data_IF_209886611273
#
_entry.id   IF_209886611273
#
_cell.length_a   1.000
_cell.length_b   1.000
_cell.length_c   1.000
_cell.angle_alpha   90.00
_cell.angle_beta   90.00
_cell.angle_gamma   90.00
#
_symmetry.space_group_name_H-M   'P 1'
#
loop_
_entity.id
_entity.type
_entity.pdbx_description
1 polymer ?
#
# COMPACT_ATOMS: atom_id res chain seq x y z
N UNK A 1 -2.29 -3.41 17.33
CA UNK A 1 -2.31 -2.41 17.44
C UNK A 1 -2.34 -2.22 15.70
N UNK A 2 -2.54 -1.41 14.59
CA UNK A 2 -1.90 -0.89 13.25
C UNK A 2 -0.73 -0.26 13.43
N UNK A 3 -0.08 -1.30 12.38
CA UNK A 3 1.59 -0.10 12.15
C UNK A 3 1.42 0.78 11.73
N UNK A 4 1.60 2.39 12.29
CA UNK A 4 1.73 3.53 11.78
C UNK A 4 2.80 3.93 11.11
N UNK A 5 2.57 4.50 9.62
CA UNK A 5 3.59 4.65 8.85
C UNK A 5 4.76 6.09 8.98
N UNK A 6 5.04 5.87 10.29
CA UNK A 6 5.96 6.91 11.35
C UNK A 6 7.50 6.33 10.76
N UNK A 7 7.66 5.17 10.02
CA UNK A 7 8.86 5.25 9.76
C UNK A 7 8.89 5.53 8.30
N UNK A 8 7.57 6.13 7.47
CA UNK A 8 7.57 6.94 6.21
C UNK A 8 7.24 8.36 6.28
N UNK A 9 7.59 8.87 7.36
CA UNK A 9 7.48 10.10 8.00
C UNK A 9 8.77 11.07 7.34
N UNK A 10 9.31 10.99 6.36
CA UNK A 10 10.47 11.63 5.80
C UNK A 10 10.35 13.42 5.22
N UNK A 11 11.34 13.96 5.07
CA UNK A 11 11.21 15.60 4.56
C UNK A 11 10.13 14.68 3.15
N UNK A 12 9.20 16.39 3.29
CA UNK A 12 8.10 16.18 2.12
C UNK A 12 7.20 15.28 2.12
N UNK A 13 7.15 14.46 3.29
CA UNK A 13 5.72 13.22 3.64
C UNK A 13 4.97 14.01 4.76
N UNK A 14 3.75 13.60 4.48
CA UNK A 14 2.61 14.06 5.94
C UNK A 14 1.76 12.68 5.82
N UNK A 15 1.77 12.30 7.03
CA UNK A 15 0.87 11.72 8.12
C UNK A 15 -0.55 12.01 7.98
N UNK A 16 -1.11 10.64 7.37
CA UNK A 16 -2.43 10.61 7.57
C UNK A 16 -3.47 8.87 7.72
N UNK A 17 -3.84 9.27 8.67
CA UNK A 17 -4.41 8.02 8.94
C UNK A 17 -3.20 6.79 9.47
N UNK A 18 -3.09 5.64 8.73
CA UNK A 18 -2.00 4.52 8.83
C UNK A 18 -0.96 4.39 7.83
N UNK A 19 -0.60 5.86 6.98
CA UNK A 19 0.09 6.11 5.88
C UNK A 19 0.74 7.14 5.98
N UNK A 20 1.23 7.86 4.74
CA UNK A 20 1.66 8.83 4.59
C UNK A 20 2.41 9.47 2.86
N UNK A 21 1.46 10.67 2.24
CA UNK A 21 1.58 10.97 1.84
C UNK A 21 2.44 12.00 1.40
N UNK A 22 3.17 12.58 0.05
CA UNK A 22 4.22 13.37 -0.27
C UNK A 22 2.97 14.77 -1.14
N UNK A 23 3.65 15.85 -1.62
CA UNK A 23 3.24 16.89 -2.22
C UNK A 23 2.16 16.89 -2.93
N UNK A 24 2.22 15.39 -4.40
CA UNK A 24 1.91 15.38 -5.20
C UNK A 24 0.32 14.60 -5.17
N UNK A 25 0.19 13.79 -3.93
CA UNK A 25 -0.40 13.02 -3.12
C UNK A 25 -1.49 13.37 -1.85
N UNK A 26 -1.51 14.99 -2.39
CA UNK A 26 -2.18 16.13 -1.37
C UNK A 26 -3.99 15.38 -0.86
N UNK A 27 -3.90 15.04 0.43
CA UNK A 27 -5.20 14.82 0.71
C UNK A 27 -6.03 13.16 0.33
N UNK A 28 -4.96 12.34 0.32
CA UNK A 28 -4.87 11.18 0.46
C UNK A 28 -5.20 11.13 1.95
N UNK A 29 -5.66 9.82 2.26
CA UNK A 29 -5.85 9.15 3.51
C UNK A 29 -6.08 7.79 3.51
N UNK A 30 -5.20 6.88 4.40
CA UNK A 30 -5.07 5.52 4.44
C UNK A 30 -5.35 5.25 5.85
N UNK A 31 -6.37 4.25 5.74
CA UNK A 31 -6.93 3.41 6.96
C UNK A 31 -6.58 1.85 6.40
N UNK A 32 -6.34 1.82 8.22
CA UNK A 32 -5.98 -0.02 8.35
C UNK A 32 -7.74 -0.54 9.37
N UNK A 33 -8.33 -0.80 8.20
CA UNK A 33 -9.78 -1.80 8.51
C UNK A 33 -9.71 -3.05 9.19
N UNK A 34 -9.00 -3.57 9.24
CA UNK A 34 -8.56 -5.36 9.17
C UNK A 34 -7.22 -5.84 9.66
N UNK A 35 -6.13 -6.89 9.64
CA UNK A 35 -5.49 -7.55 9.84
C UNK A 35 -5.59 -8.06 8.17
N UNK A 36 -4.45 -6.85 7.70
CA UNK A 36 -3.79 -6.91 6.15
C UNK A 36 -4.65 -6.14 5.37
N UNK A 37 -5.35 -5.60 6.26
CA UNK A 37 -6.80 -5.05 5.21
C UNK A 37 -6.36 -3.35 5.54
N UNK A 38 -6.20 -2.64 4.13
CA UNK A 38 -5.82 -1.00 4.04
C UNK A 38 -6.53 -0.66 3.46
N UNK A 39 -7.26 0.62 3.21
CA UNK A 39 -8.12 1.17 2.44
C UNK A 39 -7.22 2.54 2.11
N UNK A 40 -7.68 2.96 0.64
CA UNK A 40 -6.40 4.26 0.46
C UNK A 40 -7.41 5.41 -0.48
N UNK A 41 -7.87 6.39 0.08
CA UNK A 41 -8.90 7.41 -0.50
C UNK A 41 -8.24 8.21 -0.82
N UNK A 42 -8.86 9.67 -1.63
CA UNK A 42 -8.72 10.71 -2.00
C UNK A 42 -8.06 10.78 -3.56
N UNK A 43 -7.49 9.92 -4.34
CA UNK A 43 -7.44 9.41 -5.62
C UNK A 43 -8.31 9.29 -6.51
N UNK A 44 -8.07 9.15 -7.45
CA UNK A 44 -8.52 8.56 -8.82
C UNK A 44 -8.20 7.12 -8.89
N UNK A 45 -7.47 6.45 -7.83
CA UNK A 45 -6.75 4.91 -8.18
C UNK A 45 -5.59 4.95 -8.52
N UNK A 46 -4.66 3.89 -9.43
CA UNK A 46 -3.45 3.97 -9.19
C UNK A 46 -3.33 5.00 -10.71
N UNK A 47 -1.79 5.43 -10.53
CA UNK A 47 -1.17 5.93 -11.23
C UNK A 47 -1.53 5.21 -12.89
N UNK A 48 -1.41 5.78 -14.25
CA UNK A 48 -2.36 5.22 -15.04
C UNK A 48 -0.58 5.11 -16.18
N UNK A 49 0.85 5.99 -15.85
CA UNK A 49 2.05 5.42 -16.26
C UNK A 49 2.97 5.39 -15.26
N UNK A 50 4.01 4.18 -15.49
CA UNK A 50 5.09 4.47 -15.18
C UNK A 50 5.06 3.19 -13.83
N UNK A 51 5.28 3.34 -12.91
CA UNK A 51 5.11 2.16 -11.91
C UNK A 51 3.85 3.01 -11.05
N UNK A 52 3.14 1.21 -10.13
CA UNK A 52 1.87 1.78 -9.18
C UNK A 52 2.33 1.36 -7.93
N UNK A 53 2.81 0.61 -8.19
CA UNK A 53 3.02 -0.53 -6.45
C UNK A 53 4.36 -1.00 -6.09
N UNK A 54 5.14 -0.49 -4.78
CA UNK A 54 6.42 -1.24 -4.62
C UNK A 54 5.82 -2.04 -3.42
N UNK A 55 6.60 -3.30 -3.61
CA UNK A 55 5.93 -4.20 -2.23
C UNK A 55 7.34 -3.93 -1.43
N UNK A 56 7.61 -4.19 -0.11
CA UNK A 56 9.30 -4.20 0.86
C UNK A 56 9.79 -5.48 0.60
N UNK A 57 10.86 -5.70 0.40
CA UNK A 57 11.74 -6.79 0.16
C UNK A 57 13.29 -6.64 1.28
N UNK A 58 13.56 -7.51 1.36
CA UNK A 58 14.33 -8.36 1.98
C UNK A 58 15.92 -7.54 1.20
N UNK A 59 16.80 -7.53 1.86
CA UNK A 59 18.48 -7.67 1.10
C UNK A 59 18.50 -8.18 0.06
N UNK A 60 17.61 -9.36 -0.24
CA UNK A 60 18.51 -10.55 -0.76
C UNK A 60 17.20 -10.46 -2.06
N UNK A 61 16.46 -9.38 -2.07
CA UNK A 61 14.87 -9.12 -2.93
C UNK A 61 13.70 -10.02 -2.48
N UNK A 62 14.14 -10.29 -1.58
CA UNK A 62 12.49 -11.14 -1.14
C UNK A 62 11.43 -10.24 -0.78
N UNK A 63 10.49 -10.45 -1.93
CA UNK A 63 9.12 -9.26 -0.97
C UNK A 63 8.75 -10.60 0.18
N UNK A 64 8.32 -9.28 1.31
CA UNK A 64 7.99 -9.46 2.84
C UNK A 64 6.84 -10.33 2.91
N UNK A 65 5.76 -9.62 2.11
CA UNK A 65 4.94 -9.94 2.01
C UNK A 65 4.16 -10.61 0.70
N UNK A 66 2.94 -11.23 0.23
CA UNK A 66 1.95 -10.95 -0.84
C UNK A 66 1.14 -9.89 -0.46
N UNK A 67 0.85 -9.11 -1.55
CA UNK A 67 -0.41 -8.00 -2.05
C UNK A 67 -1.13 -8.43 -3.10
N UNK A 68 -2.18 -8.15 -2.78
CA UNK A 68 -3.59 -7.94 -3.73
C UNK A 68 -3.89 -6.59 -3.54
N UNK A 69 -4.40 -5.80 -4.91
CA UNK A 69 -4.95 -4.32 -4.89
C UNK A 69 -6.35 -4.62 -5.52
N UNK A 70 -7.47 -3.93 -5.42
CA UNK A 70 -8.54 -3.74 -5.80
C UNK A 70 -8.94 -2.27 -5.92
N UNK A 71 -9.15 -1.70 -7.10
CA UNK A 71 -9.54 0.07 -7.19
C UNK A 71 -11.28 0.07 -7.47
N UNK A 72 -11.97 0.50 -6.92
CA UNK A 72 -13.00 1.17 -7.22
C UNK A 72 -13.61 1.99 -8.09
N UNK A 73 -14.98 2.02 -8.37
CA UNK A 73 -15.09 3.27 -9.32
C UNK A 73 -15.00 4.80 -8.94
N UNK A 74 -14.76 4.58 -7.67
CA UNK A 74 -14.55 5.99 -7.27
C UNK A 74 -12.97 6.56 -7.25
N UNK A 75 -12.30 5.78 -7.33
CA UNK A 75 -10.80 5.72 -7.16
C UNK A 75 -10.14 4.97 -5.72
N UNK A 76 -11.20 4.81 -4.67
CA UNK A 76 -10.26 3.95 -3.52
C UNK A 76 -9.92 2.80 -3.67
N UNK A 77 -8.75 2.52 -3.11
CA UNK A 77 -7.90 1.28 -3.31
C UNK A 77 -7.80 0.66 -2.16
N UNK A 78 -8.57 -0.56 -2.04
CA UNK A 78 -7.91 -1.54 -1.01
C UNK A 78 -6.93 -2.71 -1.34
N UNK A 79 -5.89 -2.66 -0.41
CA UNK A 79 -4.91 -3.10 -0.37
C UNK A 79 -4.49 -4.89 0.87
N UNK A 80 -4.28 -5.83 0.19
CA UNK A 80 -4.69 -6.79 1.17
C UNK A 80 -3.37 -7.74 1.14
N UNK A 81 -2.73 -7.58 2.31
CA UNK A 81 -1.68 -8.01 2.52
C UNK A 81 -1.66 -9.68 3.11
N UNK A 82 -0.88 -10.37 2.62
CA UNK A 82 -0.72 -11.61 3.48
C UNK A 82 0.99 -12.52 3.76
N UNK A 83 0.59 -13.13 4.50
CA UNK A 83 1.73 -14.04 4.92
C UNK A 83 2.31 -14.81 3.11
N UNK A 84 3.21 -15.84 3.52
CA UNK A 84 3.50 -16.89 2.52
C UNK A 84 3.18 -18.09 3.18
N UNK A 85 2.70 -18.88 1.80
CA UNK A 85 2.13 -20.39 2.04
C UNK A 85 2.87 -21.35 0.79
N UNK A 86 3.63 -22.20 1.55
CA UNK A 86 4.07 -24.04 0.78
C UNK A 86 2.95 -24.39 0.34
N UNK A 87 2.71 -24.30 -1.59
CA UNK A 87 1.89 -25.05 -1.88
C UNK A 87 1.90 -26.43 -2.39
N UNK A 88 1.87 -27.65 -1.47
CA UNK A 88 2.46 -28.61 -1.82
C UNK A 88 1.69 -29.15 -3.40
N UNK A 89 0.69 -29.22 -3.67
CA UNK A 89 0.18 -29.69 -4.69
C UNK A 89 0.96 -28.94 -6.23
N UNK A 90 0.89 -27.02 -6.14
CA UNK A 90 1.52 -27.00 -7.35
C UNK A 90 3.36 -26.66 -7.03
N UNK A 91 3.71 -26.91 -5.35
CA UNK A 91 5.13 -26.90 -5.34
C UNK A 91 5.38 -25.35 -5.73
N UNK A 92 4.62 -24.25 -5.70
CA UNK A 92 4.74 -22.88 -5.39
C UNK A 92 4.66 -22.52 -3.83
N UNK A 93 5.10 -21.19 -3.89
CA UNK A 93 5.05 -20.09 -2.60
C UNK A 93 3.72 -19.53 -3.49
N UNK A 94 2.49 -19.20 -2.56
CA UNK A 94 1.45 -18.30 -2.70
C UNK A 94 1.01 -17.83 -1.68
N UNK A 95 0.07 -16.85 -1.42
CA UNK A 95 -0.83 -16.29 -0.48
C UNK A 95 -1.01 -17.20 0.87
N UNK A 96 -0.57 -16.87 2.16
CA UNK A 96 -1.16 -17.63 3.16
C UNK A 96 -2.13 -16.64 3.69
N UNK A 97 -1.86 -17.04 5.42
CA UNK A 97 -3.13 -16.34 5.92
C UNK A 97 -2.89 -14.61 5.80
N UNK A 98 -4.18 -13.91 5.90
CA UNK A 98 -3.82 -12.50 6.54
C UNK A 98 -2.72 -11.64 7.54
N UNK A 99 -2.39 -10.27 6.62
CA UNK A 99 -0.79 -10.39 8.10
C UNK A 99 -0.44 -8.60 7.78
N UNK A 100 -0.35 -8.14 8.82
CA UNK A 100 0.20 -6.57 8.93
C UNK A 100 1.08 -6.22 7.93
N UNK A 101 1.26 -5.37 7.39
CA UNK A 101 2.53 -5.02 6.52
C UNK A 101 3.86 -5.06 8.14
N UNK A 102 4.53 -5.51 7.56
CA UNK A 102 5.96 -5.91 8.64
C UNK A 102 6.31 -4.92 9.28
N UNK A 103 6.83 -4.77 10.87
CA UNK A 103 7.15 -3.44 11.49
C UNK A 103 8.87 -2.88 10.74
N UNK A 104 8.69 -1.05 10.58
CA UNK A 104 9.85 -0.80 10.20
C UNK A 104 9.64 -0.58 8.79
N UNK A 105 8.33 -1.49 8.06
CA UNK A 105 8.13 -1.30 5.72
C UNK A 105 6.81 -0.98 5.78
N UNK A 106 6.74 -0.43 4.49
CA UNK A 106 5.48 0.13 4.15
C UNK A 106 5.59 -0.38 2.57
N UNK A 107 4.19 -0.15 2.25
CA UNK A 107 4.15 -0.21 0.55
C UNK A 107 3.90 1.03 -0.24
N UNK A 108 4.84 0.85 -1.08
CA UNK A 108 4.51 2.51 -2.00
C UNK A 108 3.93 2.33 -3.01
N UNK A 109 2.42 3.62 -3.18
CA UNK A 109 1.55 3.57 -4.07
C UNK A 109 1.82 4.64 -4.94
N UNK A 110 2.21 4.33 -6.14
CA UNK A 110 2.04 5.84 -6.90
C UNK A 110 0.39 6.02 -7.42
N UNK A 111 -0.57 7.18 -7.15
CA UNK A 111 -1.47 7.25 -7.18
C UNK A 111 -1.73 8.30 -8.75
N UNK A 112 -2.99 7.88 -9.31
CA UNK A 112 -3.58 9.05 -10.03
C UNK A 112 -4.45 9.96 -9.03
N UNK A 113 -4.35 11.70 -9.35
CA UNK A 113 -4.58 12.53 -8.62
C UNK A 113 -5.40 13.41 -9.56
N UNK A 114 -6.51 13.60 -8.84
CA UNK A 114 -7.69 14.96 -9.32
C UNK A 114 -6.67 15.96 -10.06
N UNK A 115 -6.62 16.66 -10.82
CA UNK A 115 -6.13 17.67 -11.13
C UNK A 115 -6.35 19.03 -10.46
N UNK A 116 -4.83 19.12 -9.89
CA UNK A 116 -5.32 20.57 -8.73
C UNK A 116 -6.15 21.54 -9.32
N UNK A 117 -6.94 22.19 -9.13
CA UNK A 117 -8.07 23.70 -9.48
C UNK A 117 -6.63 24.62 -9.49
N UNK A 118 -5.53 24.51 -9.57
CA UNK A 118 -4.89 25.40 -9.45
C UNK A 118 -5.72 27.06 -10.34
N UNK A 119 -5.57 28.74 -9.67
CA UNK A 119 -5.73 29.49 -10.40
C UNK A 119 -4.64 30.13 -11.69
#
# INVERSE_FOLDING_TARGET
MANVAEYASGEGFTLDGCGAYNGEAKGVTASHDDVGVYTVTGSLGFATDGWTIEIPQDVNGNRLCFVETETAEDGTITVRTFGRRFDYETAMIVAGNPINIPDGRWIDLRLAMPKSDQP
#
